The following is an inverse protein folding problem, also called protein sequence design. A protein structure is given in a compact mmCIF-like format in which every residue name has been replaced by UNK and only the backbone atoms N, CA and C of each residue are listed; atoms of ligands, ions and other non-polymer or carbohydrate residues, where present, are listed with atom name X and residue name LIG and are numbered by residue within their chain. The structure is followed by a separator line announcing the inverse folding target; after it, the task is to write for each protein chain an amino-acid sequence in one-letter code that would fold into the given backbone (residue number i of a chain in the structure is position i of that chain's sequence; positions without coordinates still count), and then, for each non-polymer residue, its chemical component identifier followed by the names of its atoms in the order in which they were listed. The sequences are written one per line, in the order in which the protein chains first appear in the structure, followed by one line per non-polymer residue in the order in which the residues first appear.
data_IF_502911919252
#
_entry.id   IF_502911919252
#
_cell.length_a   1.000
_cell.length_b   1.000
_cell.length_c   1.000
_cell.angle_alpha   90.00
_cell.angle_beta   90.00
_cell.angle_gamma   90.00
#
_symmetry.space_group_name_H-M   'P 1'
#
loop_
_entity.id
_entity.type
_entity.pdbx_description
1 polymer ?
#
# COMPACT_ATOMS: atom_id res chain seq x y z
N UNK A 1 -3.54 9.92 -11.97
CA UNK A 1 -3.10 9.01 -10.70
C UNK A 1 -4.72 8.64 -10.54
N UNK A 2 -5.12 7.31 -10.71
CA UNK A 2 -5.81 6.06 -10.66
C UNK A 2 -6.78 6.43 -9.19
N UNK A 3 -7.65 6.55 -8.74
CA UNK A 3 -8.25 6.83 -7.88
C UNK A 3 -8.19 5.16 -6.61
N UNK A 4 -7.87 5.27 -5.79
CA UNK A 4 -7.57 3.74 -5.13
C UNK A 4 -9.08 3.59 -4.69
N UNK A 5 -9.43 2.09 -5.07
CA UNK A 5 -10.71 1.41 -5.00
C UNK A 5 -10.48 0.31 -4.05
N UNK A 6 -10.89 -0.29 -3.11
CA UNK A 6 -11.24 -1.43 -2.53
C UNK A 6 -11.35 -1.85 -3.32
N UNK A 7 -11.01 -3.49 -3.15
CA UNK A 7 -10.89 -4.84 -4.02
C UNK A 7 -12.83 -5.25 -3.53
N UNK A 8 -13.09 -5.50 -4.93
CA UNK A 8 -14.73 -6.23 -4.84
C UNK A 8 -14.69 -7.26 -4.04
N UNK A 9 -13.95 -8.08 -4.31
CA UNK A 9 -13.91 -9.33 -2.79
C UNK A 9 -13.35 -9.20 -1.93
N UNK A 10 -13.58 -9.36 -0.76
CA UNK A 10 -13.29 -8.72 0.74
C UNK A 10 -13.38 -9.80 1.77
N UNK A 11 -12.15 -9.99 2.18
CA UNK A 11 -12.56 -11.41 3.73
C UNK A 11 -13.34 -10.71 4.23
N UNK A 12 -14.67 -11.73 5.17
CA UNK A 12 -15.69 -11.41 5.80
C UNK A 12 -14.54 -11.09 7.20
N UNK A 13 -13.33 -10.98 7.71
CA UNK A 13 -12.65 -10.55 9.34
C UNK A 13 -11.24 -10.83 8.57
N UNK A 14 -11.13 -10.32 9.72
CA UNK A 14 -9.21 -9.75 10.18
C UNK A 14 -9.09 -10.25 11.26
N UNK A 15 -7.54 -11.07 11.68
CA UNK A 15 -7.38 -9.97 13.30
C UNK A 15 -5.49 -10.27 12.97
N UNK A 16 -5.40 -9.84 13.69
CA UNK A 16 -3.59 -9.39 13.81
C UNK A 16 -3.00 -10.91 14.58
N UNK A 17 -2.03 -12.02 13.98
CA UNK A 17 -1.68 -12.79 14.44
C UNK A 17 -0.58 -12.70 15.48
N UNK A 18 0.10 -13.28 15.98
CA UNK A 18 0.62 -12.85 17.75
C UNK A 18 1.90 -11.92 17.38
N UNK A 19 2.89 -12.57 16.13
CA UNK A 19 3.54 -11.57 15.77
C UNK A 19 3.11 -9.74 15.46
N UNK A 20 2.28 -10.08 14.71
CA UNK A 20 1.48 -9.01 14.39
C UNK A 20 1.20 -7.97 15.41
N UNK A 21 0.23 -8.60 16.42
CA UNK A 21 0.17 -8.20 17.83
C UNK A 21 0.86 -7.43 18.71
N UNK A 22 2.14 -8.27 18.84
CA UNK A 22 2.94 -7.85 19.70
C UNK A 22 3.72 -6.32 19.15
N UNK A 23 3.97 -6.52 17.68
CA UNK A 23 4.65 -5.00 16.95
C UNK A 23 3.44 -4.07 17.20
N UNK A 24 1.93 -4.67 16.84
CA UNK A 24 1.11 -3.49 17.28
C UNK A 24 1.19 -2.72 18.45
N UNK A 25 1.01 -3.47 19.46
CA UNK A 25 0.78 -3.20 21.20
C UNK A 25 2.74 -1.99 21.67
N UNK A 26 3.68 -3.01 21.09
CA UNK A 26 4.99 -2.11 21.02
C UNK A 26 4.96 -0.46 20.36
N UNK A 27 4.24 -0.77 19.15
CA UNK A 27 4.41 0.70 18.30
C UNK A 27 3.19 1.60 19.62
N UNK A 28 2.17 0.68 19.79
CA UNK A 28 1.22 1.94 20.41
C UNK A 28 1.61 2.75 21.87
N UNK A 29 2.55 1.53 22.44
CA UNK A 29 3.14 2.25 23.74
C UNK A 29 4.54 2.86 23.44
N UNK A 30 4.81 3.50 22.40
CA UNK A 30 5.27 4.84 22.31
C UNK A 30 5.22 6.54 21.94
N UNK A 31 3.43 5.83 21.94
CA UNK A 31 2.30 7.14 21.93
C UNK A 31 1.93 7.59 23.79
N UNK A 32 2.03 9.04 24.05
CA UNK A 32 1.20 9.35 25.32
C UNK A 32 -0.14 8.88 25.57
N UNK A 33 -0.57 8.80 26.45
CA UNK A 33 -2.03 8.97 27.17
C UNK A 33 -2.95 9.11 26.05
N UNK A 34 -4.38 8.66 25.67
CA UNK A 34 -4.85 9.68 24.66
C UNK A 34 -4.71 9.80 23.67
N UNK A 35 -3.59 9.28 23.18
CA UNK A 35 -3.01 9.53 22.01
C UNK A 35 -2.78 8.29 20.88
N UNK A 36 -3.07 7.41 21.41
CA UNK A 36 -2.77 5.92 20.64
C UNK A 36 -3.41 6.08 19.28
N UNK A 37 -4.18 6.69 19.17
CA UNK A 37 -5.11 6.73 17.51
C UNK A 37 -3.66 7.31 16.74
N UNK A 38 -3.14 7.49 17.33
CA UNK A 38 -1.98 8.48 16.04
C UNK A 38 -1.07 7.18 15.55
N UNK A 39 -1.12 5.59 16.04
CA UNK A 39 -0.57 4.48 16.02
C UNK A 39 -0.92 3.65 14.14
N UNK A 40 -2.59 4.83 14.11
CA UNK A 40 -3.04 4.54 12.80
C UNK A 40 -2.11 3.58 11.64
N UNK A 41 -1.16 4.85 11.28
CA UNK A 41 -0.57 4.61 9.81
C UNK A 41 0.54 3.51 10.15
N UNK A 42 1.24 3.05 10.95
CA UNK A 42 2.14 1.89 11.39
C UNK A 42 0.98 0.64 11.72
N UNK A 43 -0.30 0.59 11.92
CA UNK A 43 -0.78 -0.53 12.00
C UNK A 43 -1.46 -0.50 10.87
N UNK A 44 -1.48 -0.08 9.39
CA UNK A 44 -2.04 0.00 8.33
C UNK A 44 -0.84 -1.04 8.02
N UNK A 45 0.70 -0.38 8.13
CA UNK A 45 1.41 -1.09 7.60
C UNK A 45 1.94 -2.55 8.09
N UNK A 46 1.39 -2.80 9.48
CA UNK A 46 1.36 -4.09 9.86
C UNK A 46 0.32 -4.93 9.28
N UNK A 47 -1.05 -4.44 8.84
CA UNK A 47 -2.08 -5.15 7.94
C UNK A 47 -1.43 -5.46 6.95
N UNK A 48 -1.05 -4.70 6.09
CA UNK A 48 -0.42 -4.82 5.00
C UNK A 48 0.95 -5.57 4.58
N UNK A 49 1.44 -5.63 5.51
CA UNK A 49 2.74 -6.95 5.32
C UNK A 49 1.75 -7.92 5.53
N UNK A 50 1.19 -8.19 6.60
CA UNK A 50 0.72 -9.79 7.27
C UNK A 50 -0.69 -10.03 5.69
N UNK A 51 -1.23 -9.36 5.34
CA UNK A 51 -2.18 -9.46 4.45
C UNK A 51 -1.74 -9.40 3.04
N UNK A 52 -0.78 -10.34 2.48
CA UNK A 52 -0.07 -10.39 1.38
C UNK A 52 -0.08 -8.84 0.59
N UNK A 53 0.52 -7.98 1.38
CA UNK A 53 0.56 -6.19 0.71
C UNK A 53 -0.70 -5.66 0.45
N UNK A 54 -1.28 -5.93 1.15
CA UNK A 54 -3.17 -5.30 0.83
C UNK A 54 -3.92 -4.97 1.99
N UNK A 55 -4.30 -4.10 1.63
CA UNK A 55 -5.80 -3.58 3.21
C UNK A 55 -6.70 -3.86 2.95
N UNK A 56 -7.80 -4.88 3.59
CA UNK A 56 -9.17 -5.10 3.23
C UNK A 56 -9.74 -4.31 4.29
N UNK A 57 -11.36 -3.79 3.81
CA UNK A 57 -12.17 -3.37 4.35
C UNK A 57 -12.24 -4.19 6.21
N UNK A 58 -12.36 -5.27 6.17
CA UNK A 58 -12.11 -6.06 7.17
C UNK A 58 -11.51 -5.43 8.26
N UNK A 59 -9.88 -5.46 8.18
CA UNK A 59 -8.56 -5.11 8.59
C UNK A 59 -8.58 -3.60 8.90
N UNK A 60 -9.48 -2.50 8.32
CA UNK A 60 -9.59 -1.18 8.62
C UNK A 60 -10.96 -1.38 9.98
N UNK A 61 -11.77 -2.34 9.58
CA UNK A 61 -12.86 -2.07 10.70
C UNK A 61 -12.14 -2.59 11.96
N UNK A 62 -11.00 -3.74 11.88
CA UNK A 62 -10.43 -4.16 13.01
C UNK A 62 -9.62 -3.37 13.71
N UNK A 63 -8.78 -2.39 12.94
CA UNK A 63 -8.17 -1.43 13.44
C UNK A 63 -8.72 -0.74 13.89
N UNK A 64 -10.00 0.30 13.76
CA UNK A 64 -10.89 1.17 14.05
C UNK A 64 -10.73 0.62 15.71
N UNK A 65 -11.94 -0.52 15.85
CA UNK A 65 -11.64 -1.35 17.19
C UNK A 65 -10.62 -1.25 18.36
N UNK A 66 -9.31 -1.45 17.41
CA UNK A 66 -8.23 -1.82 18.19
C UNK A 66 -7.53 -0.35 18.63
N UNK A 67 -7.83 0.83 18.06
CA UNK A 67 -7.53 1.90 18.54
C UNK A 67 -8.65 3.27 19.30
N UNK A 68 -10.04 2.15 19.13
CA UNK A 68 -10.72 2.96 19.62
C UNK A 68 -10.96 4.63 18.97
N UNK A 69 -11.36 4.13 17.81
CA UNK A 69 -11.60 5.44 16.77
C UNK A 69 -12.80 5.12 15.74
N UNK A 70 -12.94 6.11 15.09
CA UNK A 70 -14.82 5.70 14.09
C UNK A 70 -13.80 5.27 13.01
N UNK A 71 -14.27 4.51 12.62
CA UNK A 71 -13.82 3.48 10.99
C UNK A 71 -13.10 4.49 9.85
N UNK A 72 -14.27 5.55 9.40
CA UNK A 72 -14.26 6.46 8.19
C UNK A 72 -12.98 7.16 9.15
N UNK A 73 -12.39 7.42 10.18
CA UNK A 73 -11.06 8.30 10.16
C UNK A 73 -9.85 7.14 9.75
N UNK A 74 -9.88 5.63 9.55
CA UNK A 74 -8.79 4.71 9.23
C UNK A 74 -8.95 4.53 7.48
N UNK A 75 -10.34 4.45 7.40
CA UNK A 75 -10.36 4.75 5.99
C UNK A 75 -9.92 6.03 5.40
N UNK A 76 -9.67 7.22 6.08
CA UNK A 76 -9.33 8.26 5.07
C UNK A 76 -7.84 8.53 5.01
N UNK A 77 -6.86 7.85 6.42
CA UNK A 77 -5.70 7.40 6.39
C UNK A 77 -5.67 6.28 5.06
N UNK A 78 -6.15 5.08 4.79
CA UNK A 78 -5.81 4.07 4.14
C UNK A 78 -6.34 4.70 2.80
N UNK A 79 -6.73 5.59 2.61
CA UNK A 79 -7.35 6.30 0.95
C UNK A 79 -6.63 7.06 0.53
N UNK A 80 -5.62 8.12 1.64
CA UNK A 80 -5.20 9.03 1.54
C UNK A 80 -3.71 8.81 0.91
N UNK A 81 -3.35 8.30 1.61
CA UNK A 81 -1.85 7.73 1.34
C UNK A 81 -1.57 6.86 0.24
N UNK A 82 -0.73 6.80 -0.96
CA UNK A 82 -0.46 6.40 -1.78
C UNK A 82 0.22 4.79 -1.35
N UNK A 83 0.98 4.76 -0.83
CA UNK A 83 1.57 3.56 -0.17
C UNK A 83 0.88 2.34 0.18
N UNK A 84 -0.33 2.46 0.60
CA UNK A 84 -1.49 1.80 0.98
C UNK A 84 -2.23 0.87 -0.11
N UNK A 85 -1.83 -0.24 -0.43
CA UNK A 85 -2.54 -1.03 -1.58
C UNK A 85 -4.39 -1.62 -0.59
N UNK A 86 -5.38 -0.70 -1.93
CA UNK A 86 -6.96 -1.27 -1.26
C UNK A 86 -7.01 -2.83 -2.34
N UNK A 87 -6.31 -3.31 -3.09
CA UNK A 87 -6.70 -4.06 -3.68
C UNK A 87 -5.46 -4.93 -3.29
N UNK A 88 -5.47 -6.54 -3.63
CA UNK A 88 -4.71 -7.76 -4.38
C UNK A 88 -3.53 -7.31 -4.98
N UNK A 89 -2.30 -6.99 -4.83
CA UNK A 89 -1.14 -7.03 -5.26
C UNK A 89 -0.29 -8.28 -6.17
N UNK A 90 0.50 -8.21 -7.05
CA UNK A 90 1.26 -9.42 -7.30
C UNK A 90 2.53 -9.77 -6.13
N UNK A 91 2.99 -10.78 -6.44
CA UNK A 91 4.53 -11.02 -5.27
C UNK A 91 5.76 -10.13 -5.88
N UNK A 92 5.48 -9.51 -6.99
CA UNK A 92 6.47 -8.31 -7.48
C UNK A 92 5.88 -6.98 -7.59
N UNK A 93 5.68 -6.33 -6.43
CA UNK A 93 4.81 -5.08 -7.19
C UNK A 93 5.98 -3.83 -7.29
N UNK A 94 5.52 -3.84 -8.93
CA UNK A 94 6.19 -2.76 -9.46
C UNK A 94 5.59 -1.55 -9.21
N UNK A 95 6.76 0.00 -8.88
CA UNK A 95 6.20 1.32 -8.97
C UNK A 95 7.31 1.96 -9.56
N UNK A 96 6.37 2.48 -10.81
CA UNK A 96 7.11 3.56 -11.46
C UNK A 96 6.93 4.79 -11.30
N UNK A 97 8.17 5.84 -11.00
CA UNK A 97 8.37 7.06 -10.61
C UNK A 97 7.77 7.50 -11.95
N UNK A 98 6.44 8.73 -11.62
CA UNK A 98 6.50 9.31 -12.68
C UNK A 98 6.44 10.98 -13.20
N UNK A 99 7.30 11.29 -11.41
CA UNK A 99 7.33 13.05 -11.88
C UNK A 99 8.51 13.32 -12.56
N UNK A 100 8.36 14.71 -12.69
CA UNK A 100 8.79 15.04 -13.95
C UNK A 100 10.32 15.12 -13.96
N UNK A 101 11.82 15.01 -13.18
CA UNK A 101 12.80 14.14 -13.38
C UNK A 101 12.73 13.03 -13.99
N UNK A 102 11.76 12.05 -13.78
CA UNK A 102 11.52 10.53 -14.57
C UNK A 102 11.02 10.81 -15.58
N UNK A 103 9.63 11.82 -15.81
CA UNK A 103 9.52 12.00 -16.95
C UNK A 103 10.09 12.38 -18.64
N UNK A 104 11.16 13.64 -17.84
CA UNK A 104 11.92 14.21 -18.78
C UNK A 104 13.11 12.63 -18.78
N UNK A 105 13.73 12.11 -18.01
CA UNK A 105 14.74 11.43 -18.41
C UNK A 105 14.22 9.67 -19.48
N UNK A 106 12.63 9.52 -19.08
CA UNK A 106 12.15 8.37 -19.84
C UNK A 106 11.60 7.30 -19.28
N UNK A 107 10.82 8.48 -18.08
CA UNK A 107 9.71 7.32 -17.69
C UNK A 107 8.84 6.34 -18.52
N UNK A 108 8.38 7.10 -18.97
CA UNK A 108 7.57 6.90 -20.08
C UNK A 108 7.97 5.22 -20.57
N UNK A 109 9.21 5.01 -20.94
CA UNK A 109 9.41 3.96 -21.33
C UNK A 109 9.18 2.71 -20.35
N UNK A 110 9.38 3.27 -19.35
CA UNK A 110 9.25 1.76 -18.12
C UNK A 110 7.80 1.21 -17.70
N UNK A 111 6.87 2.79 -17.85
CA UNK A 111 5.72 2.74 -18.04
C UNK A 111 5.27 1.75 -19.25
N UNK A 112 5.66 2.17 -20.58
CA UNK A 112 5.31 1.15 -21.72
C UNK A 112 5.83 -0.63 -21.28
N UNK A 113 7.14 -0.30 -21.21
CA UNK A 113 7.10 -1.58 -20.66
C UNK A 113 6.42 -2.72 -19.87
N UNK A 114 6.11 -1.67 -18.54
CA UNK A 114 5.19 -2.65 -17.45
C UNK A 114 3.35 -2.78 -17.99
N UNK A 115 3.43 -1.94 -19.43
CA UNK A 115 1.73 -2.16 -19.77
C UNK A 115 2.20 -3.63 -20.49
N UNK A 116 2.86 -3.98 -21.77
CA UNK A 116 3.71 -4.99 -22.05
C UNK A 116 3.84 -6.18 -21.48
N UNK A 117 4.73 -6.00 -20.42
CA UNK A 117 5.33 -7.22 -20.02
C UNK A 117 4.28 -7.88 -18.40
N UNK A 118 3.56 -6.91 -17.87
CA UNK A 118 2.99 -7.16 -16.45
C UNK A 118 1.40 -7.38 -16.95
N UNK A 119 0.95 -5.73 -17.28
CA UNK A 119 -0.89 -5.32 -17.28
C UNK A 119 -1.09 -4.51 -18.13
N UNK A 120 -1.94 -4.43 -18.88
CA UNK A 120 -2.15 -3.07 -19.81
C UNK A 120 -2.76 -2.15 -18.98
N UNK A 121 -3.33 -2.36 -17.68
CA UNK A 121 -3.54 -1.41 -17.11
C UNK A 121 -2.76 -1.31 -15.35
N UNK A 122 -3.14 -0.10 -15.41
CA UNK A 122 -2.31 -0.06 -14.16
C UNK A 122 -2.77 -0.74 -12.57
N UNK A 123 -2.60 -1.16 -11.72
CA UNK A 123 -3.23 -2.10 -10.24
C UNK A 123 -4.04 -3.34 -10.66
N UNK A 124 -3.96 -3.82 -11.95
CA UNK A 124 -4.22 -5.07 -12.73
C UNK A 124 -3.15 -5.98 -11.91
N UNK A 125 -3.53 -7.21 -11.84
CA UNK A 125 -2.36 -8.28 -11.97
C UNK A 125 -2.05 -9.24 -13.24
N UNK A 126 -0.94 -9.49 -13.18
CA UNK A 126 -0.29 -10.15 -14.44
C UNK A 126 -1.17 -11.31 -14.61
N UNK A 127 -1.80 -12.01 -15.67
CA UNK A 127 -1.82 -12.94 -16.29
C UNK A 127 -1.42 -14.42 -15.15
N UNK A 128 -0.57 -14.86 -14.77
CA UNK A 128 0.02 -15.16 -13.80
C UNK A 128 -0.04 -14.61 -12.08
N UNK A 129 -0.58 -14.11 -12.28
CA UNK A 129 -0.73 -13.19 -10.92
C UNK A 129 0.49 -13.15 -9.95
N UNK A 130 1.58 -13.06 -10.51
CA UNK A 130 2.92 -13.12 -9.87
C UNK A 130 3.25 -11.19 -9.90
N UNK A 131 2.62 -10.42 -10.44
CA UNK A 131 2.94 -9.19 -10.68
C UNK A 131 2.19 -8.15 -10.79
N UNK A 132 2.27 -6.60 -10.01
CA UNK A 132 1.49 -5.81 -10.36
C UNK A 132 2.33 -4.78 -10.99
N UNK A 133 2.06 -3.57 -11.55
CA UNK A 133 2.40 -2.28 -11.49
C UNK A 133 1.39 -1.28 -11.17
N UNK A 134 2.43 0.25 -11.08
CA UNK A 134 1.11 0.96 -10.61
C UNK A 134 2.11 2.51 -10.79
N UNK A 135 1.79 3.48 -11.10
CA UNK A 135 2.77 4.49 -11.27
C UNK A 135 2.61 5.49 -9.64
N UNK A 136 3.32 5.72 -9.13
CA UNK A 136 3.87 6.55 -8.13
C UNK A 136 4.87 7.65 -8.35
N UNK A 137 3.66 8.76 -7.25
CA UNK A 137 4.62 9.67 -6.62
C UNK A 137 6.49 9.94 -6.68
N UNK A 138 6.93 10.96 -6.39
CA UNK A 138 8.82 10.65 -6.32
C UNK A 138 8.78 9.71 -5.08
N UNK A 139 9.68 8.27 -5.72
CA UNK A 139 10.12 7.92 -4.98
C UNK A 139 12.00 8.13 -4.33
N UNK A 140 12.20 9.77 -4.31
CA UNK A 140 13.06 10.21 -3.42
C UNK A 140 14.90 10.00 -4.41
N UNK A 141 14.60 9.52 -5.53
CA UNK A 141 15.92 8.86 -6.38
C UNK A 141 16.06 9.50 -7.78
N UNK A 142 16.16 10.57 -7.69
CA UNK A 142 16.15 11.48 -8.62
C UNK A 142 17.38 11.69 -9.68
N UNK A 143 18.09 11.73 -8.74
CA UNK A 143 19.53 11.53 -9.40
C UNK A 143 20.15 10.35 -10.50
N UNK A 144 19.38 9.41 -9.64
CA UNK A 144 19.54 8.34 -11.02
C UNK A 144 18.03 7.94 -11.66
N UNK A 145 17.45 9.08 -11.95
CA UNK A 145 16.16 9.05 -13.08
C UNK A 145 16.66 8.49 -14.14
N UNK A 146 15.90 7.54 -14.81
CA UNK A 146 14.46 7.45 -14.57
C UNK A 146 14.15 6.17 -13.90
N UNK A 147 13.52 5.91 -12.82
CA UNK A 147 13.57 4.67 -11.29
C UNK A 147 12.56 4.80 -11.51
N UNK A 148 12.24 3.05 -10.71
CA UNK A 148 11.06 2.43 -10.58
C UNK A 148 11.76 1.62 -9.18
N UNK A 149 10.90 0.85 -8.14
CA UNK A 149 10.91 0.10 -7.13
C UNK A 149 10.33 -0.84 -7.21
N UNK A 150 11.01 -2.25 -7.06
CA UNK A 150 10.29 -3.11 -6.55
C UNK A 150 9.98 -4.08 -4.90
N UNK A 151 8.47 -4.38 -4.73
CA UNK A 151 8.17 -4.18 -3.53
C UNK A 151 9.09 -2.91 -2.66
N UNK A 152 10.06 -3.41 -1.58
CA UNK A 152 10.55 -2.57 -0.41
C UNK A 152 12.77 -2.28 -1.19
N UNK A 153 12.46 -2.58 -2.47
CA UNK A 153 13.79 -2.78 -3.27
C UNK A 153 14.02 -1.25 -4.38
#
# INVERSE_FOLDING_TARGET
MSLKRPAKDQPNTFEFNSSSLDAANAIIAKYPEGKQQSAVMALLYIVQRQNNNWIPLAAMKYIAKFLNMPYIKVYEVATFYSMYNLSPVGKYFVQVCTTTPCMIRGANKLVEACKEKISEKEAELSNDKSCSWMEVECLGACVNAPMMQINDD
#
